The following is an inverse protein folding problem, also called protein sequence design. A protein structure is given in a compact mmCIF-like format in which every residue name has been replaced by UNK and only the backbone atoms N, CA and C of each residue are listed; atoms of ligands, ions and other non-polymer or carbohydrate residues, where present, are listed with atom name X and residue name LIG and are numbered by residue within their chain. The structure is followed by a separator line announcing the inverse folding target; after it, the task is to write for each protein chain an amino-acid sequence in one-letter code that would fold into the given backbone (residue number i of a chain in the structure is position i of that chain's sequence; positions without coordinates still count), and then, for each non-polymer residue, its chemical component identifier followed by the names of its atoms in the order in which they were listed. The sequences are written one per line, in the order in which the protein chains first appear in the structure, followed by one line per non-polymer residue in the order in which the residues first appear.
data_IF_065397476864
#
_entry.id   IF_065397476864
#
_cell.length_a   1.000
_cell.length_b   1.000
_cell.length_c   1.000
_cell.angle_alpha   90.00
_cell.angle_beta   90.00
_cell.angle_gamma   90.00
#
_symmetry.space_group_name_H-M   'P 1'
#
loop_
_entity.id
_entity.type
_entity.pdbx_description
1 polymer ?
#
# COMPACT_ATOMS: atom_id res chain seq x y z
N UNK A 1 48.04 3.52 -1.65
CA UNK A 1 46.69 3.73 -1.23
C UNK A 1 45.84 4.47 -2.66
N UNK A 2 45.16 3.72 -3.38
CA UNK A 2 44.95 4.42 -4.25
C UNK A 2 43.39 3.51 -5.08
N UNK A 3 43.20 2.31 -4.99
CA UNK A 3 42.12 1.52 -6.03
C UNK A 3 41.02 1.05 -5.10
N UNK A 4 40.76 1.78 -3.49
CA UNK A 4 39.50 1.09 -2.97
C UNK A 4 38.48 2.02 -3.32
N UNK A 5 39.05 3.60 -3.33
CA UNK A 5 38.19 4.42 -3.88
C UNK A 5 37.09 4.20 -5.14
N UNK A 6 37.70 4.11 -5.98
CA UNK A 6 37.19 3.78 -7.37
C UNK A 6 36.06 3.29 -7.76
N UNK A 7 36.21 1.56 -7.05
CA UNK A 7 34.54 0.58 -6.81
C UNK A 7 33.52 1.52 -5.78
N UNK A 8 33.69 2.07 -4.63
CA UNK A 8 33.08 3.08 -3.60
C UNK A 8 31.99 3.95 -4.86
N UNK A 9 33.10 5.02 -5.36
CA UNK A 9 32.25 5.71 -6.03
C UNK A 9 31.07 4.92 -7.29
N UNK A 10 31.55 4.09 -7.75
CA UNK A 10 30.51 3.40 -8.21
C UNK A 10 29.85 3.08 -7.96
N UNK A 11 29.54 2.62 -7.40
CA UNK A 11 28.85 1.28 -6.48
C UNK A 11 27.77 2.40 -6.08
N UNK A 12 28.05 4.02 -5.48
CA UNK A 12 27.45 5.23 -4.92
C UNK A 12 26.59 5.39 -6.24
N UNK A 13 26.78 5.62 -7.72
CA UNK A 13 26.48 5.89 -8.39
C UNK A 13 25.78 4.98 -8.50
N UNK A 14 25.58 3.91 -8.96
CA UNK A 14 24.81 2.26 -9.29
C UNK A 14 23.99 2.52 -8.27
N UNK A 15 23.71 2.21 -6.64
CA UNK A 15 22.75 2.75 -5.60
C UNK A 15 21.78 4.01 -6.10
N UNK A 16 22.31 5.13 -6.56
CA UNK A 16 21.70 6.15 -7.03
C UNK A 16 20.88 6.11 -8.06
N UNK A 17 20.68 5.45 -8.97
CA UNK A 17 20.32 5.04 -10.30
C UNK A 17 19.07 3.79 -10.06
N UNK A 18 19.30 3.41 -9.48
CA UNK A 18 18.85 2.07 -8.97
C UNK A 18 17.74 2.34 -8.14
N UNK A 19 17.97 3.75 -7.19
CA UNK A 19 16.89 4.18 -6.50
C UNK A 19 15.90 5.22 -7.09
N UNK A 20 16.56 5.72 -8.14
CA UNK A 20 15.82 6.71 -9.38
C UNK A 20 14.37 5.36 -9.38
N UNK A 21 15.16 4.46 -10.79
CA UNK A 21 14.07 3.93 -11.42
C UNK A 21 13.26 3.05 -10.50
N UNK A 22 13.92 2.78 -8.79
CA UNK A 22 12.51 2.19 -7.99
C UNK A 22 11.46 3.71 -7.67
N UNK A 23 11.59 4.87 -7.50
CA UNK A 23 10.64 6.01 -7.47
C UNK A 23 10.06 5.72 -8.51
N UNK A 24 10.78 5.93 -9.87
CA UNK A 24 9.67 5.99 -11.06
C UNK A 24 8.89 4.46 -11.29
N UNK A 25 9.35 3.55 -10.78
CA UNK A 25 8.74 2.46 -10.91
C UNK A 25 7.20 2.60 -9.79
N UNK A 26 7.71 3.04 -8.82
CA UNK A 26 6.23 2.50 -8.28
C UNK A 26 5.32 3.91 -7.98
N UNK A 27 6.15 5.07 -8.68
CA UNK A 27 5.11 6.17 -8.89
C UNK A 27 4.29 5.83 -10.55
N UNK A 28 4.61 5.24 -10.99
CA UNK A 28 3.96 4.67 -12.35
C UNK A 28 2.72 3.57 -11.93
N UNK A 29 3.53 2.79 -11.06
CA UNK A 29 2.25 1.64 -10.42
C UNK A 29 1.08 2.91 -9.30
N UNK A 30 1.61 3.73 -8.67
CA UNK A 30 0.61 4.08 -8.21
C UNK A 30 -0.36 5.06 -9.31
N UNK A 31 0.42 5.91 -10.38
CA UNK A 31 -0.28 6.54 -11.25
C UNK A 31 -1.41 5.43 -11.71
N UNK A 32 -1.13 4.13 -12.11
CA UNK A 32 -2.20 3.57 -12.79
C UNK A 32 -3.56 3.12 -11.54
N UNK A 33 -3.00 2.55 -10.88
CA UNK A 33 -4.14 2.28 -9.63
C UNK A 33 -5.37 3.21 -9.29
N UNK A 34 -4.44 4.81 -9.83
CA UNK A 34 -4.99 6.16 -9.59
C UNK A 34 -6.05 6.41 -10.60
N UNK A 35 -5.62 5.75 -11.52
CA UNK A 35 -6.40 5.59 -13.24
C UNK A 35 -7.76 4.51 -12.96
N UNK A 36 -7.30 3.71 -12.62
CA UNK A 36 -8.24 2.30 -12.76
C UNK A 36 -9.04 3.04 -11.70
N UNK A 37 -9.12 3.24 -10.24
CA UNK A 37 -9.97 4.01 -9.42
C UNK A 37 -10.95 5.13 -9.78
N UNK A 38 -10.58 5.98 -10.63
CA UNK A 38 -11.54 7.05 -11.04
C UNK A 38 -12.41 6.21 -12.26
N UNK A 39 -11.54 5.77 -12.99
CA UNK A 39 -12.64 4.72 -14.30
C UNK A 39 -13.64 4.71 -14.00
N UNK A 40 -13.54 3.60 -12.82
CA UNK A 40 -14.84 3.17 -12.21
C UNK A 40 -15.77 4.30 -11.80
N UNK A 41 -15.38 5.65 -11.62
CA UNK A 41 -16.36 7.08 -11.09
C UNK A 41 -17.53 6.44 -10.14
N UNK A 42 -16.89 5.83 -8.83
CA UNK A 42 -17.45 5.97 -7.60
C UNK A 42 -17.40 7.21 -6.68
N UNK A 43 -18.71 7.26 -6.06
CA UNK A 43 -18.86 8.38 -5.53
C UNK A 43 -19.02 8.02 -4.13
N UNK A 44 -18.25 8.47 -3.13
CA UNK A 44 -18.73 7.84 -1.52
C UNK A 44 -19.87 8.36 -1.22
N UNK A 45 -21.03 7.21 -0.65
CA UNK A 45 -21.84 8.00 0.02
C UNK A 45 -21.71 8.80 0.65
N UNK A 46 -23.09 9.97 0.90
CA UNK A 46 -23.81 11.07 1.74
C UNK A 46 -23.36 10.75 3.33
N UNK A 47 -24.03 9.67 3.79
CA UNK A 47 -23.50 8.91 4.60
C UNK A 47 -21.99 8.35 5.30
N UNK A 48 -21.38 8.48 4.75
CA UNK A 48 -19.99 8.07 5.14
C UNK A 48 -19.88 8.97 6.34
N UNK A 49 -19.06 8.15 7.11
CA UNK A 49 -18.56 8.89 8.54
C UNK A 49 -17.13 10.03 7.72
N UNK A 50 -16.53 9.44 6.62
CA UNK A 50 -15.54 10.06 6.33
C UNK A 50 -15.09 10.55 4.62
N UNK A 51 -14.88 11.91 3.96
CA UNK A 51 -14.99 11.54 2.51
C UNK A 51 -16.27 11.61 2.22
N UNK A 52 -17.22 12.01 2.91
CA UNK A 52 -18.41 11.89 1.93
C UNK A 52 -18.59 12.87 0.46
N UNK A 53 -19.20 12.76 -0.82
CA UNK A 53 -19.19 13.13 -1.48
C UNK A 53 -17.81 13.16 -2.58
N UNK A 54 -16.76 12.66 -2.32
CA UNK A 54 -15.29 12.75 -3.02
C UNK A 54 -15.48 11.29 -3.21
N UNK A 55 -14.80 11.75 -5.05
CA UNK A 55 -14.48 10.52 -6.21
C UNK A 55 -13.53 9.63 -4.97
N UNK A 56 -13.63 8.05 -5.22
CA UNK A 56 -12.77 7.16 -5.12
C UNK A 56 -11.44 7.12 -6.08
N UNK A 57 -10.48 7.74 -5.73
CA UNK A 57 -9.24 8.17 -6.86
C UNK A 57 -7.96 7.61 -6.24
N UNK A 58 -7.98 7.32 -4.62
CA UNK A 58 -6.86 6.89 -3.74
C UNK A 58 -6.72 6.06 -2.52
N UNK A 59 -5.83 6.08 -1.79
CA UNK A 59 -5.89 4.85 -1.04
C UNK A 59 -6.83 5.15 0.43
N UNK A 60 -6.67 6.55 0.60
CA UNK A 60 -8.16 7.01 2.14
C UNK A 60 -9.27 7.17 1.39
N UNK A 61 -9.71 7.34 0.09
CA UNK A 61 -11.25 7.47 -0.35
C UNK A 61 -11.25 5.97 -0.80
N UNK A 62 -10.45 5.19 -1.34
CA UNK A 62 -10.90 3.80 -1.27
C UNK A 62 -10.93 2.81 0.05
N UNK A 63 -10.30 3.07 1.15
CA UNK A 63 -10.67 2.56 2.25
C UNK A 63 -11.84 2.95 2.78
N UNK A 64 -12.40 4.12 2.86
CA UNK A 64 -13.43 4.90 3.51
C UNK A 64 -14.97 4.35 2.36
N UNK A 65 -15.07 4.31 1.08
CA UNK A 65 -15.87 3.79 0.45
C UNK A 65 -15.76 2.39 0.49
N UNK A 66 -14.68 1.46 0.91
CA UNK A 66 -14.99 -0.27 1.58
C UNK A 66 -16.00 -0.08 2.76
N UNK A 67 -15.35 1.22 3.91
CA UNK A 67 -16.21 0.77 4.86
C UNK A 67 -17.66 1.13 4.62
N UNK A 68 -18.32 2.27 3.88
CA UNK A 68 -19.86 2.29 3.80
C UNK A 68 -20.00 1.46 3.14
N UNK A 69 -19.80 0.95 1.72
CA UNK A 69 -20.48 -0.45 2.12
C UNK A 69 -20.33 -1.83 2.64
N UNK A 70 -19.56 -2.24 3.74
CA UNK A 70 -19.79 -2.66 4.88
C UNK A 70 -20.99 -2.41 5.54
N UNK A 71 -21.36 -0.95 6.12
CA UNK A 71 -22.46 -0.81 6.49
C UNK A 71 -23.79 -0.47 5.83
N UNK A 72 -23.68 -1.16 4.30
CA UNK A 72 -25.04 -0.61 4.00
C UNK A 72 -25.16 -2.21 3.44
N UNK A 73 -24.36 -2.89 3.32
CA UNK A 73 -24.59 -4.22 3.66
C UNK A 73 -24.94 -5.54 4.53
N UNK A 74 -24.60 -4.33 5.95
CA UNK A 74 -25.11 -4.91 6.90
C UNK A 74 -26.35 -4.45 7.52
N UNK A 75 -26.53 -3.07 7.01
CA UNK A 75 -27.72 -2.35 7.41
C UNK A 75 -28.70 -3.59 6.45
N UNK A 76 -28.45 -4.10 5.13
CA UNK A 76 -29.26 -4.86 4.23
C UNK A 76 -29.91 -5.98 4.77
N UNK A 77 -28.94 -6.66 5.46
CA UNK A 77 -29.02 -8.60 6.48
C UNK A 77 -29.27 -8.20 7.77
N UNK A 78 -29.30 -7.04 8.32
CA UNK A 78 -30.20 -6.69 9.60
C UNK A 78 -29.04 -7.38 10.50
N UNK A 79 -28.10 -6.85 9.84
CA UNK A 79 -26.87 -7.44 10.59
C UNK A 79 -25.64 -8.63 10.76
N UNK A 80 -26.87 -9.54 10.02
CA UNK A 80 -25.85 -10.70 9.86
C UNK A 80 -24.88 -10.71 8.56
N UNK A 81 -23.53 -11.25 8.79
CA UNK A 81 -22.67 -11.41 7.89
C UNK A 81 -22.82 -12.99 6.90
N UNK A 82 -22.06 -12.87 5.78
CA UNK A 82 -22.64 -14.14 5.22
C UNK A 82 -22.59 -15.32 5.57
N UNK A 83 -22.01 -16.24 6.34
CA UNK A 83 -22.09 -16.88 7.20
C UNK A 83 -23.17 -17.15 8.28
N UNK A 84 -23.50 -16.10 8.82
CA UNK A 84 -24.68 -16.43 9.64
C UNK A 84 -25.68 -16.16 8.64
N UNK A 85 -26.08 -15.38 7.43
CA UNK A 85 -27.10 -15.46 6.37
C UNK A 85 -27.19 -17.04 6.11
N UNK A 86 -26.50 -17.76 5.74
CA UNK A 86 -26.20 -19.18 5.68
C UNK A 86 -27.04 -19.84 6.41
N UNK A 87 -26.56 -19.95 7.36
CA UNK A 87 -26.80 -20.79 8.68
C UNK A 87 -28.71 -20.33 9.02
N UNK A 88 -28.84 -18.83 9.34
CA UNK A 88 -30.52 -18.18 9.01
C UNK A 88 -31.35 -19.17 7.86
N UNK A 89 -30.94 -19.26 6.73
CA UNK A 89 -31.60 -19.63 6.13
C UNK A 89 -31.69 -21.22 5.57
N UNK A 90 -30.42 -22.09 6.46
CA UNK A 90 -30.62 -23.57 6.99
C UNK A 90 -31.85 -23.95 8.07
N UNK A 91 -31.75 -22.74 8.92
CA UNK A 91 -32.66 -22.93 10.43
C UNK A 91 -34.39 -22.75 9.63
N UNK A 92 -34.21 -21.67 8.92
CA UNK A 92 -35.91 -21.26 8.22
C UNK A 92 -36.26 -22.69 7.42
N UNK A 93 -35.29 -23.27 6.39
CA UNK A 93 -35.35 -24.38 5.89
C UNK A 93 -35.95 -25.81 6.52
N UNK A 94 -35.23 -25.88 7.98
CA UNK A 94 -35.46 -26.77 8.91
C UNK A 94 -36.75 -26.78 9.47
N UNK A 95 -36.70 -25.63 10.13
CA UNK A 95 -38.11 -25.12 10.65
C UNK A 95 -39.60 -25.64 9.76
N UNK A 96 -39.68 -25.46 8.21
CA UNK A 96 -40.78 -25.61 7.35
C UNK A 96 -41.14 -24.08 7.21
N UNK A 97 -40.16 -22.71 7.32
CA UNK A 97 -40.39 -22.00 6.70
C UNK A 97 -40.82 -21.43 5.25
N UNK A 98 -41.97 -20.77 4.76
CA UNK A 98 -41.91 -20.76 3.53
C UNK A 98 -40.69 -20.65 2.35
N UNK A 99 -40.95 -21.19 1.23
CA UNK A 99 -39.36 -21.20 0.16
C UNK A 99 -39.27 -19.27 -0.48
N UNK A 100 -40.53 -18.77 0.21
CA UNK A 100 -40.67 -17.40 0.12
C UNK A 100 -39.72 -16.35 0.97
N UNK A 101 -39.60 -17.04 2.77
CA UNK A 101 -38.75 -16.54 3.48
C UNK A 101 -37.01 -16.74 3.10
N UNK A 102 -37.08 -18.40 2.57
CA UNK A 102 -35.76 -18.65 2.61
C UNK A 102 -34.90 -18.02 1.37
N UNK A 103 -35.71 -17.55 0.32
CA UNK A 103 -35.17 -17.12 -0.88
C UNK A 103 -34.64 -15.77 -0.29
N UNK A 104 -35.67 -15.25 0.36
CA UNK A 104 -34.82 -13.44 0.70
C UNK A 104 -33.73 -13.94 1.49
N UNK A 105 -33.76 -14.44 2.53
CA UNK A 105 -32.38 -14.72 2.98
C UNK A 105 -31.43 -15.09 2.28
N UNK A 106 -31.44 -16.26 1.11
CA UNK A 106 -30.20 -16.46 0.49
C UNK A 106 -30.28 -15.03 -0.67
N UNK A 107 -31.29 -14.26 -0.76
CA UNK A 107 -31.16 -12.65 -1.85
C UNK A 107 -30.25 -11.79 -0.52
N UNK A 108 -30.22 -11.50 0.16
CA UNK A 108 -29.48 -10.64 1.36
C UNK A 108 -28.20 -11.31 1.07
N UNK A 109 -28.21 -12.46 1.67
CA UNK A 109 -26.44 -13.50 1.81
C UNK A 109 -26.05 -12.91 0.43
N UNK A 110 -26.38 -13.26 -1.38
CA UNK A 110 -25.53 -12.77 -2.28
C UNK A 110 -25.47 -11.13 -2.33
N UNK A 111 -26.27 -10.48 -1.86
CA UNK A 111 -26.18 -8.75 -1.62
C UNK A 111 -24.74 -8.67 -0.74
N UNK A 112 -24.63 -9.40 0.57
CA UNK A 112 -23.48 -9.49 1.50
C UNK A 112 -21.79 -10.08 0.71
N UNK A 113 -22.64 -11.05 0.00
CA UNK A 113 -21.29 -11.26 -0.65
C UNK A 113 -20.58 -10.29 -1.61
N UNK A 114 -21.82 -10.31 -2.66
CA UNK A 114 -21.06 -8.91 -3.32
C UNK A 114 -20.40 -7.65 -2.47
N UNK A 115 -20.92 -7.01 -1.63
CA UNK A 115 -20.62 -6.21 -0.93
C UNK A 115 -18.66 -6.48 -0.21
N UNK A 116 -19.21 -7.65 0.11
CA UNK A 116 -17.33 -8.35 0.90
C UNK A 116 -16.88 -8.44 -0.67
N UNK A 117 -17.05 -8.44 -1.79
CA UNK A 117 -16.07 -8.77 -2.83
C UNK A 117 -15.74 -7.39 -3.18
N UNK A 118 -16.46 -6.76 -3.25
CA UNK A 118 -16.24 -4.89 -3.68
C UNK A 118 -15.33 -4.25 -2.57
N UNK A 119 -15.45 -4.64 -1.24
CA UNK A 119 -14.27 -4.53 -0.21
C UNK A 119 -13.20 -5.01 -0.50
N UNK A 120 -13.26 -6.27 -0.86
CA UNK A 120 -11.75 -7.25 -0.94
C UNK A 120 -10.96 -5.90 -2.09
N UNK A 121 -11.79 -5.70 -3.23
CA UNK A 121 -11.12 -5.41 -4.60
C UNK A 121 -10.99 -3.84 -4.36
N UNK A 122 -11.23 -2.98 -3.53
CA UNK A 122 -11.03 -1.38 -3.11
C UNK A 122 -9.66 -1.90 -2.05
N UNK A 123 -9.80 -2.57 -1.10
CA UNK A 123 -8.62 -2.78 0.35
C UNK A 123 -7.20 -3.47 -0.95
N UNK A 124 -7.66 -3.83 -1.70
CA UNK A 124 -6.71 -4.51 -2.41
C UNK A 124 -5.50 -3.55 -3.51
N UNK A 125 -6.82 -2.46 -3.63
CA UNK A 125 -5.84 -1.02 -4.20
C UNK A 125 -5.48 -0.42 -2.96
N UNK A 126 -5.83 -0.44 -2.19
CA UNK A 126 -4.83 0.19 -0.64
C UNK A 126 -3.68 -0.59 -0.49
N UNK A 127 -3.57 -1.90 -0.35
CA UNK A 127 -2.29 -2.18 -0.45
C UNK A 127 -1.48 -2.50 -1.56
N UNK A 128 -1.62 -2.15 -2.69
CA UNK A 128 -1.37 -1.70 -3.77
C UNK A 128 -0.06 -0.45 -3.57
N UNK A 129 -1.57 0.58 -3.18
CA UNK A 129 -0.82 2.01 -2.73
C UNK A 129 0.39 2.09 -2.17
N UNK A 130 -0.28 1.05 -0.74
CA UNK A 130 1.06 1.00 0.27
C UNK A 130 2.65 0.26 -0.21
N UNK A 131 2.36 -0.76 -1.21
CA UNK A 131 3.36 -1.10 -1.44
C UNK A 131 4.07 -0.39 -2.78
N UNK A 132 3.59 0.31 -3.25
CA UNK A 132 3.65 1.44 -4.33
C UNK A 132 5.07 2.65 -3.65
N UNK A 133 4.20 2.74 -2.69
CA UNK A 133 4.51 3.63 -1.83
C UNK A 133 6.05 3.43 -0.60
N UNK A 134 5.29 2.16 -0.14
CA UNK A 134 7.30 1.23 -0.30
C UNK A 134 8.36 1.41 -1.11
N UNK A 135 7.97 0.77 -1.78
CA UNK A 135 9.08 1.06 -2.92
C UNK A 135 9.89 1.92 -3.58
N UNK A 136 8.64 3.42 -3.39
CA UNK A 136 9.02 4.68 -3.86
C UNK A 136 10.57 5.06 -2.40
N UNK A 137 9.63 4.72 -0.92
CA UNK A 137 10.41 5.09 -0.04
C UNK A 137 12.33 4.43 0.19
N UNK A 138 11.74 2.79 -0.25
CA UNK A 138 13.17 2.32 -0.45
C UNK A 138 13.74 3.08 -1.62
N UNK A 139 13.61 3.60 -2.69
CA UNK A 139 14.06 3.86 -3.64
C UNK A 139 15.18 5.63 -3.20
N UNK A 140 14.45 6.12 -2.24
CA UNK A 140 14.80 7.25 -1.53
C UNK A 140 15.85 6.62 -0.52
N UNK A 141 15.50 5.31 -0.12
CA UNK A 141 17.05 5.19 0.45
C UNK A 141 18.02 4.61 0.05
N UNK A 142 17.49 4.03 -1.09
CA UNK A 142 18.59 4.18 -1.90
C UNK A 142 19.79 5.05 -2.72
N UNK A 143 18.87 5.95 -3.02
CA UNK A 143 19.43 7.34 -3.17
C UNK A 143 20.15 7.85 -1.91
N UNK A 144 19.98 8.18 -1.23
CA UNK A 144 20.47 8.58 -0.08
C UNK A 144 22.30 7.29 0.87
N UNK A 145 21.82 6.23 0.52
CA UNK A 145 22.78 5.67 0.49
C UNK A 145 24.46 5.88 -0.47
N UNK A 146 23.88 5.64 -1.46
CA UNK A 146 24.69 5.78 -2.55
C UNK A 146 25.20 7.42 -2.81
N UNK A 147 24.63 8.65 -2.47
CA UNK A 147 24.76 9.66 -1.80
C UNK A 147 26.09 9.74 -0.63
N UNK A 148 25.65 9.06 0.21
CA UNK A 148 26.83 9.14 1.33
C UNK A 148 27.72 8.16 0.87
N UNK A 149 27.84 7.20 0.24
CA UNK A 149 29.01 6.12 -0.30
C UNK A 149 29.89 7.53 -1.29
N UNK A 150 29.46 7.80 -2.28
CA UNK A 150 30.26 9.06 -3.22
C UNK A 150 30.69 10.21 -2.12
N UNK A 151 30.08 10.73 -1.65
CA UNK A 151 30.93 11.67 -0.21
C UNK A 151 31.84 10.50 0.48
N UNK A 152 31.84 9.65 0.80
CA UNK A 152 32.82 8.88 1.67
C UNK A 152 34.16 8.83 0.62
N UNK A 153 33.52 8.46 -0.64
CA UNK A 153 34.76 8.44 -1.56
C UNK A 153 35.70 9.44 -2.06
N UNK A 154 35.14 10.48 -1.69
CA UNK A 154 35.67 11.97 -2.30
C UNK A 154 36.60 12.40 -1.25
N UNK A 155 36.04 12.04 0.22
CA UNK A 155 36.96 12.55 1.22
C UNK A 155 38.53 12.38 1.10
N UNK A 156 39.60 13.44 1.88
CA UNK A 156 40.94 13.39 1.32
C UNK A 156 41.26 12.42 2.33
N UNK A 157 42.51 11.58 2.55
CA UNK A 157 42.77 10.80 3.44
C UNK A 157 43.19 11.85 4.64
N UNK A 158 43.40 11.87 5.78
CA UNK A 158 43.79 12.49 7.13
C UNK A 158 45.13 11.88 6.83
N UNK A 159 45.89 12.78 6.78
CA UNK A 159 47.14 12.24 6.76
C UNK A 159 47.88 11.86 8.39
N UNK A 160 47.89 10.59 8.49
CA UNK A 160 48.40 10.58 9.97
C UNK A 160 49.66 11.26 10.65
N UNK A 161 49.32 11.63 11.95
CA UNK A 161 49.85 12.54 12.31
C UNK A 161 51.72 12.01 12.40
N UNK A 162 52.33 13.18 11.53
CA UNK A 162 53.88 12.93 11.31
C UNK A 162 54.53 12.48 12.51
N UNK A 163 54.88 11.01 12.85
CA UNK A 163 55.77 10.60 14.55
C UNK A 163 56.78 11.56 14.42
N UNK A 164 56.92 12.25 15.37
CA UNK A 164 57.78 13.60 15.83
C UNK A 164 59.03 12.70 15.49
N UNK A 165 60.23 13.27 14.70
CA UNK A 165 61.30 12.72 14.75
C UNK A 165 61.75 12.99 16.08
N UNK A 166 62.05 11.77 17.12
CA UNK A 166 62.96 11.96 18.18
C UNK A 166 64.53 11.85 17.72
N UNK A 167 65.03 13.37 18.07
CA UNK A 167 66.24 14.08 17.81
C UNK A 167 66.69 13.43 18.97
N UNK A 168 66.94 12.01 18.88
CA UNK A 168 68.07 11.46 20.01
C UNK A 168 69.81 12.09 19.46
N UNK A 169 70.30 13.11 19.86
CA UNK A 169 71.67 13.24 20.02
C UNK A 169 72.72 11.83 20.68
N UNK A 170 73.67 11.88 19.69
CA UNK A 170 74.99 11.06 20.30
C UNK A 170 75.97 11.23 18.88
#
# INVERSE_FOLDING_TARGET
MSNTKKPVAIIGIVSMIAGLVLIIAGGAVWGMITGQLKDENITISADADMLAGKKVGGPFTAYAQAGVINKHALAGSGGLTYAELGDKAKELEKAGATEEEVAEVKAQRTSVMNGSFLRASLFTSVVAYGVSALVMGLGLMFILIGYSLKVLASAPATAAPAAARETVNA
#
